data_IF_335991837229
#
_entry.id   IF_335991837229
#
_cell.length_a   1.000
_cell.length_b   1.000
_cell.length_c   1.000
_cell.angle_alpha   90.00
_cell.angle_beta   90.00
_cell.angle_gamma   90.00
#
_symmetry.space_group_name_H-M   'P 1'
#
loop_
_entity.id
_entity.type
_entity.pdbx_description
1 polymer ?
#
# COMPACT_ATOMS: atom_id res chain seq x y z
N UNK A 1 -13.77 -6.70 6.99
CA UNK A 1 -12.99 -6.57 8.04
C UNK A 1 -12.84 -5.37 8.75
N UNK A 2 -12.99 -5.30 10.48
CA UNK A 2 -13.26 -4.35 11.08
C UNK A 2 -11.93 -4.14 11.40
N UNK A 3 -11.81 -2.65 11.29
CA UNK A 3 -10.67 -1.97 12.29
C UNK A 3 -11.19 -0.93 12.92
N UNK A 4 -10.22 -1.15 14.58
CA UNK A 4 -10.52 -0.79 15.76
C UNK A 4 -9.12 0.28 16.08
N UNK A 5 -9.41 1.58 16.71
CA UNK A 5 -8.29 2.19 16.77
C UNK A 5 -7.85 2.02 18.19
N UNK A 6 -6.55 1.64 17.96
CA UNK A 6 -5.64 1.56 19.45
C UNK A 6 -4.60 2.50 20.44
N UNK A 7 -4.07 3.77 19.38
CA UNK A 7 -4.06 4.51 19.80
C UNK A 7 -4.79 5.46 18.32
N UNK A 8 -4.68 7.05 19.07
CA UNK A 8 -4.55 7.84 17.80
C UNK A 8 -4.02 8.33 16.76
N UNK A 9 -4.56 7.55 15.50
CA UNK A 9 -4.14 7.39 14.43
C UNK A 9 -3.53 5.96 14.09
N UNK A 10 -3.33 5.11 15.11
CA UNK A 10 -3.30 3.62 15.42
C UNK A 10 -4.49 2.79 15.45
N UNK A 11 -4.45 1.82 14.22
CA UNK A 11 -5.67 0.81 13.87
C UNK A 11 -5.18 -0.63 13.92
N UNK A 12 -5.84 -1.47 14.34
CA UNK A 12 -5.87 -2.75 14.68
C UNK A 12 -6.83 -3.31 13.23
N UNK A 13 -6.68 -4.13 12.55
CA UNK A 13 -5.18 -4.55 11.75
C UNK A 13 -4.35 -3.76 11.39
N UNK A 14 -3.46 -3.61 11.68
CA UNK A 14 -2.60 -1.79 11.42
C UNK A 14 -2.74 -1.90 9.07
N UNK A 15 -2.90 -0.71 9.59
CA UNK A 15 -3.19 0.12 7.70
C UNK A 15 -1.77 1.15 7.54
N UNK A 16 -1.15 0.78 6.75
CA UNK A 16 0.30 1.24 6.23
C UNK A 16 -0.47 3.19 6.17
N UNK A 17 0.98 3.70 7.17
CA UNK A 17 0.59 5.03 7.30
C UNK A 17 1.05 5.98 5.94
N UNK A 18 1.03 7.45 5.62
CA UNK A 18 1.44 8.43 4.70
C UNK A 18 2.43 8.22 4.41
N UNK A 19 3.57 8.12 3.47
CA UNK A 19 5.17 8.10 3.24
C UNK A 19 4.69 7.16 1.58
N UNK A 20 6.48 7.22 1.77
CA UNK A 20 7.00 5.98 0.43
C UNK A 20 7.24 4.58 0.68
N UNK A 21 6.66 3.88 -0.15
CA UNK A 21 6.54 2.49 -0.21
C UNK A 21 7.67 2.13 -1.58
N UNK A 22 8.64 1.18 -0.97
CA UNK A 22 9.18 0.75 -1.97
C UNK A 22 9.30 -0.96 -2.19
N UNK A 23 9.02 -1.48 -3.19
CA UNK A 23 8.97 -2.80 -3.32
C UNK A 23 9.67 -3.20 -4.94
N UNK A 24 10.03 -4.13 -5.09
CA UNK A 24 10.62 -4.74 -6.53
C UNK A 24 9.08 -4.70 -7.38
N UNK A 25 9.30 -4.02 -8.74
CA UNK A 25 8.55 -4.69 -9.28
C UNK A 25 8.97 -6.00 -10.26
N UNK A 26 7.72 -6.34 -10.47
CA UNK A 26 7.64 -7.71 -11.33
C UNK A 26 8.63 -7.61 -13.02
N UNK A 27 9.67 -8.72 -12.76
CA UNK A 27 10.58 -8.61 -13.77
C UNK A 27 11.82 -7.65 -13.52
N UNK A 28 11.71 -6.49 -12.58
CA UNK A 28 13.01 -5.48 -12.27
C UNK A 28 14.28 -6.08 -11.94
N UNK A 29 14.31 -6.81 -10.90
CA UNK A 29 15.18 -7.17 -9.99
C UNK A 29 15.37 -6.25 -8.79
N UNK A 30 14.94 -5.20 -8.67
CA UNK A 30 15.43 -4.02 -8.32
C UNK A 30 14.45 -3.68 -7.17
N UNK A 31 14.86 -3.01 -6.30
CA UNK A 31 13.82 -2.54 -5.43
C UNK A 31 13.95 -1.29 -5.26
N UNK A 32 12.59 -0.41 -5.50
CA UNK A 32 12.72 1.00 -5.93
C UNK A 32 11.46 1.84 -5.01
N UNK A 33 11.15 2.67 -5.51
CA UNK A 33 9.78 3.27 -4.54
C UNK A 33 8.86 3.09 -6.07
N UNK A 34 7.77 2.99 -5.50
CA UNK A 34 6.87 2.01 -6.47
C UNK A 34 5.41 3.06 -6.61
N UNK A 35 5.60 3.18 -5.12
CA UNK A 35 4.29 4.08 -5.12
C UNK A 35 4.95 5.32 -3.79
N UNK A 36 4.08 6.38 -3.44
CA UNK A 36 3.54 7.43 -2.44
C UNK A 36 2.57 7.66 -1.79
N UNK A 37 1.96 6.96 -0.28
CA UNK A 37 0.50 6.38 0.45
C UNK A 37 0.28 8.42 0.97
N UNK A 38 -0.49 8.53 0.39
CA UNK A 38 -0.94 9.87 0.99
C UNK A 38 -2.51 9.96 1.43
N UNK A 39 -2.65 10.77 1.97
CA UNK A 39 -4.14 10.82 2.64
C UNK A 39 -5.46 11.01 1.77
N UNK A 40 -5.11 11.26 0.55
CA UNK A 40 -6.34 11.63 -0.45
C UNK A 40 -6.16 9.71 -1.59
N UNK A 41 -4.64 9.13 -1.60
CA UNK A 41 -4.99 8.01 -2.41
C UNK A 41 -3.28 7.86 -2.43
N UNK A 42 -3.08 7.11 -3.58
CA UNK A 42 -1.84 6.67 -3.93
C UNK A 42 -1.42 7.38 -5.15
N UNK A 43 -0.21 7.83 -5.12
CA UNK A 43 0.69 8.45 -6.21
C UNK A 43 2.12 7.70 -6.61
N UNK A 44 2.24 7.13 -8.10
CA UNK A 44 3.59 6.69 -8.82
C UNK A 44 3.54 7.14 -10.18
N UNK A 45 4.80 7.29 -9.97
CA UNK A 45 5.23 8.16 -11.59
C UNK A 45 4.15 8.90 -12.10
N UNK A 46 3.70 9.93 -11.92
CA UNK A 46 2.68 10.65 -12.11
C UNK A 46 1.85 10.89 -12.68
N UNK A 47 1.35 9.13 -12.44
CA UNK A 47 -0.05 8.79 -11.79
C UNK A 47 -0.48 8.59 -10.58
N UNK A 48 -2.11 9.44 -10.42
CA UNK A 48 -2.83 9.19 -9.08
C UNK A 48 -4.00 8.16 -8.76
N UNK A 49 -4.47 7.78 -7.82
CA UNK A 49 -5.12 6.75 -7.10
C UNK A 49 -5.56 7.07 -6.58
N UNK A 50 -6.95 7.66 -6.29
CA UNK A 50 -8.00 8.62 -5.38
C UNK A 50 -8.41 7.13 -4.89
N UNK A 51 -8.79 6.71 -3.15
CA UNK A 51 -8.91 5.90 -2.82
C UNK A 51 -10.63 4.87 -3.12
N UNK A 52 -11.41 6.03 -3.88
CA UNK A 52 -12.61 5.88 -4.63
C UNK A 52 -12.14 5.06 -6.33
N UNK A 53 -10.72 5.07 -6.77
CA UNK A 53 -10.49 4.83 -7.34
C UNK A 53 -9.94 3.19 -7.60
N UNK A 54 -9.33 3.04 -6.86
CA UNK A 54 -9.27 1.77 -6.31
C UNK A 54 -9.91 0.55 -6.10
N UNK A 55 -9.97 -0.34 -6.48
CA UNK A 55 -11.74 -1.36 -6.98
C UNK A 55 -11.15 -2.74 -6.15
N UNK A 56 -9.66 -3.23 -5.59
CA UNK A 56 -9.28 -4.05 -4.88
C UNK A 56 -7.51 -4.30 -4.79
N UNK A 57 -7.60 -4.40 -3.79
CA UNK A 57 -5.77 -5.39 -3.68
C UNK A 57 -5.91 -6.71 -3.54
N UNK A 58 -5.18 -7.40 -4.00
CA UNK A 58 -5.03 -8.98 -4.39
C UNK A 58 -3.45 -9.01 -4.00
N UNK A 59 -3.43 -10.21 -3.32
CA UNK A 59 -2.11 -10.85 -3.09
C UNK A 59 -2.05 -12.43 -3.89
N UNK A 60 -1.59 -12.73 -4.62
CA UNK A 60 -1.69 -14.09 -6.07
C UNK A 60 0.31 -14.58 -5.25
N UNK A 61 0.35 -15.49 -4.41
CA UNK A 61 1.50 -16.13 -4.45
C UNK A 61 2.32 -15.26 -4.54
N UNK A 62 3.44 -14.82 -4.75
CA UNK A 62 4.44 -14.15 -4.50
C UNK A 62 4.42 -12.44 -5.00
N UNK A 63 3.18 -11.75 -5.72
CA UNK A 63 2.95 -10.69 -5.70
C UNK A 63 1.52 -10.45 -5.09
N UNK A 64 1.66 -8.90 -5.38
CA UNK A 64 0.70 -8.10 -4.54
C UNK A 64 0.08 -7.00 -5.51
N UNK A 65 -1.71 -7.65 -5.98
CA UNK A 65 -1.86 -6.23 -7.56
C UNK A 65 -2.81 -5.38 -6.67
N UNK A 66 -2.59 -4.02 -6.73
CA UNK A 66 -3.80 -3.27 -6.52
C UNK A 66 -4.53 -2.86 -8.25
N UNK A 67 -4.93 -2.90 -7.77
CA UNK A 67 -6.93 -3.11 -8.92
C UNK A 67 -7.47 -1.57 -9.12
N UNK A 68 -7.12 -1.44 -10.64
CA UNK A 68 -8.23 0.39 -10.20
C UNK A 68 -8.90 0.22 -11.98
N UNK A 69 -9.52 0.77 -12.22
CA UNK A 69 -10.26 0.96 -13.21
C UNK A 69 -10.02 2.33 -14.11
N UNK A 70 -9.27 3.39 -13.28
CA UNK A 70 -8.63 4.85 -13.50
C UNK A 70 -7.69 4.73 -15.11
N UNK A 71 -7.48 3.71 -15.32
CA UNK A 71 -6.26 3.76 -16.36
C UNK A 71 -6.33 2.32 -17.23
N UNK A 72 -5.58 2.09 -18.34
CA UNK A 72 -5.93 0.51 -18.81
C UNK A 72 -4.72 -0.39 -18.26
N UNK A 73 -3.83 0.12 -17.59
CA UNK A 73 -3.47 -0.83 -17.06
C UNK A 73 -3.53 -1.71 -16.01
N UNK A 74 -4.62 -1.47 -15.41
CA UNK A 74 -5.49 -2.09 -14.53
C UNK A 74 -4.86 -2.38 -13.10
N UNK A 75 -3.64 -0.86 -13.09
CA UNK A 75 -2.98 -0.43 -11.47
C UNK A 75 -1.78 -1.15 -11.45
N UNK A 76 -1.23 -1.92 -10.63
CA UNK A 76 0.16 -1.39 -9.58
C UNK A 76 0.55 -3.18 -9.38
N UNK A 77 1.48 -3.64 -9.94
CA UNK A 77 1.83 -4.89 -9.17
C UNK A 77 3.43 -4.96 -9.17
N UNK A 78 3.41 -5.20 -7.52
CA UNK A 78 5.00 -5.54 -6.89
C UNK A 78 5.31 -7.27 -5.96
N UNK A 79 6.16 -7.58 -6.05
CA UNK A 79 6.57 -8.54 -5.16
C UNK A 79 6.71 -8.43 -3.47
N UNK A 80 5.79 -9.50 -3.20
CA UNK A 80 5.69 -10.04 -1.86
C UNK A 80 6.85 -9.94 -1.29
N UNK A 81 7.37 -9.38 0.16
CA UNK A 81 8.33 -9.77 0.89
C UNK A 81 9.80 -8.78 0.99
N UNK A 82 9.83 -8.07 -0.76
CA UNK A 82 10.66 -6.77 -0.92
C UNK A 82 10.17 -5.38 -0.56
N UNK A 83 9.59 -5.59 0.13
CA UNK A 83 8.76 -4.41 0.49
C UNK A 83 8.97 -3.82 1.94
N UNK A 84 9.31 -2.47 1.83
CA UNK A 84 9.40 -1.72 2.63
C UNK A 84 8.99 -0.11 2.62
N UNK A 85 9.11 0.28 3.60
CA UNK A 85 8.15 1.80 3.66
C UNK A 85 8.80 2.84 4.41
N UNK A 86 9.05 4.36 4.24
CA UNK A 86 9.52 5.59 5.03
C UNK A 86 8.53 6.26 5.12
N UNK A 87 8.40 6.29 6.41
CA UNK A 87 7.38 7.51 6.76
C UNK A 87 8.19 8.27 7.03
N UNK A 88 7.32 9.24 8.02
CA UNK A 88 8.08 10.04 8.78
C UNK A 88 9.09 10.03 9.76
N UNK A 89 9.43 8.89 10.34
CA UNK A 89 11.00 8.01 10.68
C UNK A 89 11.70 8.29 8.77
N UNK A 90 12.75 8.72 9.27
CA UNK A 90 14.38 8.11 8.12
C UNK A 90 14.11 6.97 7.83
N UNK A 91 14.34 5.86 8.50
CA UNK A 91 14.27 4.63 8.52
C UNK A 91 13.46 3.45 7.88
N UNK A 92 13.77 2.98 7.05
CA UNK A 92 12.78 1.69 6.35
C UNK A 92 12.48 1.01 7.10
N UNK A 93 10.73 0.58 7.09
CA UNK A 93 10.42 -0.13 7.78
C UNK A 93 10.04 -1.37 7.04
N UNK A 94 9.96 -2.14 7.37
CA UNK A 94 9.63 -3.98 6.85
C UNK A 94 8.04 -4.25 7.24
N UNK A 95 8.08 -3.75 8.77
CA UNK A 95 6.74 -4.09 9.74
C UNK A 95 6.04 -2.92 10.12
N UNK A 96 4.95 -3.11 10.41
CA UNK A 96 3.84 -2.04 11.47
C UNK A 96 3.44 -3.01 12.53
N UNK A 97 3.54 -2.83 13.32
CA UNK A 97 2.93 -3.37 14.79
C UNK A 97 2.85 -5.51 14.09
N UNK A 98 4.17 -5.88 13.98
CA UNK A 98 4.03 -7.06 13.26
C UNK A 98 3.76 -7.66 12.00
N UNK A 99 2.94 -6.72 11.07
CA UNK A 99 2.29 -6.89 10.22
C UNK A 99 3.18 -6.44 8.90
N UNK A 100 4.07 -7.41 7.86
CA UNK A 100 4.42 -6.94 6.95
C UNK A 100 3.71 -5.80 5.99
N UNK A 101 4.57 -4.96 5.48
CA UNK A 101 4.09 -3.24 5.39
C UNK A 101 2.66 -4.02 3.86
N UNK A 102 3.31 -4.92 2.96
CA UNK A 102 2.39 -4.65 2.15
C UNK A 102 0.95 -5.16 2.46
N UNK A 103 0.91 -6.24 3.58
CA UNK A 103 -0.28 -6.63 4.24
C UNK A 103 -0.98 -4.69 4.65
N UNK A 104 -0.19 -4.44 5.28
CA UNK A 104 -0.92 -3.00 5.90
C UNK A 104 -1.25 -2.04 4.48
N UNK A 105 -0.66 -1.97 3.42
CA UNK A 105 -1.13 -1.21 2.56
C UNK A 105 -2.74 -2.23 2.12
N UNK A 106 -3.04 -3.34 1.69
CA UNK A 106 -3.56 -3.92 1.60
C UNK A 106 -4.93 -3.15 2.48
N UNK A 107 -4.69 -3.56 3.86
CA UNK A 107 -5.57 -3.37 4.79
C UNK A 107 -5.51 -1.37 4.84
N UNK A 108 -4.72 -0.29 4.69
CA UNK A 108 -4.72 0.61 4.12
C UNK A 108 -6.18 0.69 2.97
N UNK A 109 -6.31 -0.07 2.03
CA UNK A 109 -7.05 0.19 0.55
C UNK A 109 -8.32 -0.23 1.46
N UNK A 110 -8.73 -1.25 2.01
CA UNK A 110 -9.70 -1.73 2.67
C UNK A 110 -10.28 -0.99 3.79
N UNK A 111 -9.58 0.28 4.56
CA UNK A 111 -10.06 1.00 5.55
C UNK A 111 -10.86 1.93 5.06
N UNK A 112 -9.99 2.64 4.07
CA UNK A 112 -10.19 3.93 3.05
C UNK A 112 -11.59 3.66 2.11
N UNK A 113 -11.61 2.36 1.51
CA UNK A 113 -13.24 1.78 0.89
C UNK A 113 -14.18 1.78 1.68
N UNK A 114 -14.18 2.02 3.21
CA UNK A 114 -15.14 1.74 4.05
C UNK A 114 -15.35 2.84 4.22
N UNK A 115 -15.29 3.92 3.90
CA UNK A 115 -14.94 5.23 4.84
C UNK A 115 -15.75 6.31 3.17
N UNK A 116 -15.72 5.60 1.93
CA UNK A 116 -16.34 5.96 1.05
C UNK A 116 -17.82 5.63 1.11
#
# INVERSE_FOLDING_TARGET
MEFKEIRAGEFWPPILPNGRFFAQAPESGVVQQILEVTATGLECGGVSFNWGDITGFAIQGDQAVLLSQKYPSGGLKFMVGTCHYIGSGLSPQQYVNGYPVEYCLMNRVTFEQQRL
#
